data_IF_081202955140
#
_entry.id   IF_081202955140
#
_cell.length_a   1.000
_cell.length_b   1.000
_cell.length_c   1.000
_cell.angle_alpha   90.00
_cell.angle_beta   90.00
_cell.angle_gamma   90.00
#
_symmetry.space_group_name_H-M   'P 1'
#
loop_
_entity.id
_entity.type
_entity.pdbx_description
1 polymer ?
#
# COMPACT_ATOMS: atom_id res chain seq x y z
N UNK A 1 -1.93 -2.78 -13.92
CA UNK A 1 -2.60 -2.52 -12.26
C UNK A 1 -4.33 -2.43 -12.34
N UNK A 2 -4.86 -1.74 -12.89
CA UNK A 2 -6.46 -1.64 -13.67
C UNK A 2 -6.68 -3.23 -13.76
N UNK A 3 -5.86 -3.87 -14.45
CA UNK A 3 -6.36 -5.31 -14.85
C UNK A 3 -6.37 -5.99 -13.88
N UNK A 4 -5.38 -5.92 -12.69
CA UNK A 4 -5.11 -6.44 -11.42
C UNK A 4 -6.48 -6.29 -10.49
N UNK A 5 -6.84 -5.14 -10.49
CA UNK A 5 -7.98 -4.21 -9.46
C UNK A 5 -9.52 -5.45 -10.30
N UNK A 6 -9.17 -5.29 -10.98
CA UNK A 6 -10.33 -5.82 -11.86
C UNK A 6 -10.53 -7.68 -11.85
N UNK A 7 -9.53 -8.22 -11.72
CA UNK A 7 -8.93 -9.91 -12.00
C UNK A 7 -9.34 -10.64 -10.68
N UNK A 8 -8.60 -9.75 -9.16
CA UNK A 8 -8.06 -9.81 -8.09
C UNK A 8 -8.08 -11.32 -7.67
N UNK A 9 -7.03 -11.83 -8.61
CA UNK A 9 -6.31 -13.14 -8.71
C UNK A 9 -6.66 -13.77 -7.14
N UNK A 10 -6.49 -15.00 -7.66
CA UNK A 10 -6.35 -15.77 -5.72
C UNK A 10 -5.31 -15.12 -4.99
N UNK A 11 -5.91 -14.93 -3.54
CA UNK A 11 -4.99 -14.26 -2.48
C UNK A 11 -4.06 -12.57 -2.91
N UNK A 12 -4.97 -12.09 -3.93
CA UNK A 12 -4.41 -11.14 -4.22
C UNK A 12 -5.67 -10.02 -3.75
N UNK A 13 -5.63 -9.02 -3.46
CA UNK A 13 -6.45 -7.68 -3.22
C UNK A 13 -6.18 -6.21 -3.26
N UNK A 14 -6.74 -5.20 -4.04
CA UNK A 14 -6.52 -3.73 -4.57
C UNK A 14 -7.24 -3.02 -3.49
N UNK A 15 -7.02 -2.03 -3.44
CA UNK A 15 -7.49 -0.73 -3.45
C UNK A 15 -6.85 0.55 -3.43
N UNK A 16 -7.88 0.91 -3.89
CA UNK A 16 -7.20 2.71 -4.14
C UNK A 16 -7.81 3.69 -3.33
N UNK A 17 -6.66 4.20 -1.92
CA UNK A 17 -7.13 4.70 -1.28
C UNK A 17 -7.56 6.72 -2.04
N UNK A 18 -8.18 7.09 -1.45
CA UNK A 18 -8.56 8.65 -1.56
C UNK A 18 -8.75 9.31 -0.59
N UNK A 19 -8.36 9.24 0.59
CA UNK A 19 -8.18 9.78 1.56
C UNK A 19 -6.73 10.20 1.97
N UNK A 20 -6.41 11.19 2.97
CA UNK A 20 -5.08 11.87 3.32
C UNK A 20 -3.83 10.76 2.80
N UNK A 21 -3.08 11.38 2.21
CA UNK A 21 -1.59 10.71 2.01
C UNK A 21 -1.22 10.08 3.37
N UNK A 22 -0.75 8.76 3.74
CA UNK A 22 -0.13 8.48 4.58
C UNK A 22 1.39 9.06 4.59
N UNK A 23 2.12 8.98 5.87
CA UNK A 23 3.34 9.08 6.00
C UNK A 23 4.58 8.29 5.15
N UNK A 24 4.11 8.18 4.34
CA UNK A 24 5.17 7.00 3.28
C UNK A 24 4.14 5.53 3.30
N UNK A 25 4.43 4.83 2.72
CA UNK A 25 4.71 3.41 2.31
C UNK A 25 4.87 2.61 3.68
N UNK A 26 4.43 1.64 3.79
CA UNK A 26 4.94 0.19 4.52
C UNK A 26 4.22 -1.32 4.45
N UNK A 27 4.97 -2.11 4.45
CA UNK A 27 4.82 -3.27 4.50
C UNK A 27 4.34 -4.00 6.11
N UNK A 28 3.24 -4.76 6.28
CA UNK A 28 2.89 -5.68 7.30
C UNK A 28 3.45 -7.19 6.70
N UNK A 29 4.23 -8.11 7.29
CA UNK A 29 4.37 -8.93 7.10
C UNK A 29 4.41 -9.58 7.81
N UNK A 30 3.63 -10.96 7.43
CA UNK A 30 3.11 -11.97 8.51
C UNK A 30 3.48 -13.32 7.91
N UNK A 31 3.96 -14.31 9.37
CA UNK A 31 4.28 -15.56 9.42
C UNK A 31 3.08 -16.20 10.28
N UNK A 32 3.16 -17.76 10.13
CA UNK A 32 2.49 -18.46 11.09
C UNK A 32 2.14 -17.78 12.41
N UNK A 33 3.53 -17.60 13.28
CA UNK A 33 3.83 -16.91 14.82
C UNK A 33 4.29 -15.69 14.87
N UNK A 34 4.68 -15.13 13.78
CA UNK A 34 4.78 -13.22 14.04
C UNK A 34 3.84 -12.16 12.86
N UNK A 35 4.45 -11.35 13.13
CA UNK A 35 4.32 -10.13 11.99
C UNK A 35 4.97 -9.22 12.34
N UNK A 36 5.85 -8.34 11.34
CA UNK A 36 6.94 -7.73 11.19
C UNK A 36 6.17 -6.09 10.34
N UNK A 37 6.80 -5.12 10.79
CA UNK A 37 6.41 -4.01 10.47
C UNK A 37 7.82 -3.68 9.87
N UNK A 38 7.60 -3.31 7.94
CA UNK A 38 8.59 -3.00 7.14
C UNK A 38 8.53 -1.44 6.82
N UNK A 39 9.33 -0.91 6.88
CA UNK A 39 9.30 0.71 5.68
C UNK A 39 10.79 0.79 5.72
N UNK A 40 10.33 1.53 4.00
CA UNK A 40 11.62 1.73 3.26
C UNK A 40 11.61 3.13 2.94
N UNK A 41 12.47 4.01 3.13
CA UNK A 41 12.62 5.31 2.69
C UNK A 41 12.36 5.48 1.63
N UNK A 42 12.87 4.51 0.37
CA UNK A 42 12.82 5.11 -1.08
C UNK A 42 11.55 4.45 -1.68
N UNK A 43 10.65 5.59 -2.15
CA UNK A 43 9.41 5.11 -2.63
C UNK A 43 9.67 4.54 -4.15
N UNK A 44 8.94 3.60 -4.64
CA UNK A 44 9.15 2.54 -5.65
C UNK A 44 8.67 3.73 -6.92
N UNK A 45 8.04 4.43 -6.68
CA UNK A 45 6.93 4.94 -8.03
C UNK A 45 8.35 6.65 -7.94
N UNK A 46 9.68 7.02 -7.00
CA UNK A 46 10.71 8.09 -7.15
C UNK A 46 12.08 7.54 -8.52
N UNK A 47 12.11 8.62 -8.78
CA UNK A 47 13.57 8.61 -9.54
C UNK A 47 14.43 7.55 -9.29
N UNK A 48 15.97 7.18 -9.50
CA UNK A 48 17.01 6.09 -8.96
C UNK A 48 17.39 7.28 -8.22
N UNK A 49 17.70 7.48 -6.50
CA UNK A 49 18.31 8.30 -6.20
C UNK A 49 19.83 7.92 -5.51
N UNK A 50 20.90 8.45 -5.53
CA UNK A 50 22.04 7.65 -5.46
C UNK A 50 21.90 8.08 -3.91
N UNK A 51 20.84 8.01 -2.82
CA UNK A 51 21.25 8.53 -1.92
C UNK A 51 21.45 6.94 -0.76
N UNK A 52 22.06 7.47 0.46
CA UNK A 52 22.38 6.35 1.15
C UNK A 52 21.21 6.81 2.00
N UNK A 53 20.75 5.08 2.98
CA UNK A 53 19.29 5.42 3.59
C UNK A 53 19.29 3.93 4.37
N UNK A 54 18.51 3.78 5.30
CA UNK A 54 18.34 3.05 6.11
C UNK A 54 17.23 2.33 5.85
N UNK A 55 17.07 0.93 5.48
CA UNK A 55 15.12 0.43 5.90
C UNK A 55 14.86 0.28 6.77
N UNK A 56 14.09 0.13 7.57
CA UNK A 56 13.86 -0.75 8.83
C UNK A 56 12.69 -1.91 9.04
N UNK A 57 12.80 -2.84 9.67
CA UNK A 57 12.32 -4.19 9.68
C UNK A 57 12.19 -4.08 11.09
N UNK A 58 10.67 -4.33 12.01
CA UNK A 58 10.78 -4.28 13.86
C UNK A 58 9.81 -5.36 13.60
N UNK A 59 9.83 -6.00 14.84
CA UNK A 59 9.03 -6.80 15.27
C UNK A 59 7.89 -6.37 16.21
N UNK A 60 8.50 -5.18 16.98
CA UNK A 60 8.17 -4.10 18.07
C UNK A 60 6.37 -4.47 17.89
N UNK A 61 5.55 -5.03 18.73
CA UNK A 61 4.30 -4.97 19.20
C UNK A 61 3.50 -3.67 19.03
N UNK A 62 3.87 -2.81 19.49
CA UNK A 62 3.48 -1.32 19.45
C UNK A 62 3.30 -0.99 17.88
N UNK A 63 4.40 -1.08 17.38
CA UNK A 63 4.79 -0.76 15.59
C UNK A 63 3.55 -1.51 14.76
N UNK A 64 3.65 -2.92 15.40
CA UNK A 64 2.98 -3.82 14.42
C UNK A 64 1.38 -3.56 14.35
N UNK A 65 0.98 -3.01 15.57
CA UNK A 65 -0.46 -2.91 15.95
C UNK A 65 -0.86 -1.77 16.07
N UNK A 66 -0.03 -0.21 15.82
CA UNK A 66 -0.22 0.99 15.13
C UNK A 66 -0.83 1.15 13.56
N UNK A 67 0.34 0.35 13.14
CA UNK A 67 0.29 0.21 11.26
C UNK A 67 -1.22 -0.84 11.28
N UNK A 68 -0.87 -1.59 12.02
CA UNK A 68 -2.07 -2.51 11.50
C UNK A 68 -3.52 -1.92 11.48
N UNK A 69 -3.93 -0.80 12.49
CA UNK A 69 -4.60 0.03 12.91
C UNK A 69 -5.10 0.89 11.50
N UNK A 70 -4.07 1.30 11.55
CA UNK A 70 -3.71 2.46 9.87
C UNK A 70 -4.39 1.57 8.67
N UNK A 71 -3.91 0.27 8.49
CA UNK A 71 -4.22 -0.06 7.01
C UNK A 71 -5.80 -0.98 6.93
N UNK A 72 -6.06 -1.61 8.33
CA UNK A 72 -8.00 -1.43 8.36
C UNK A 72 -8.62 -0.31 7.87
N UNK A 73 -8.55 0.63 8.82
CA UNK A 73 -9.11 1.91 8.22
C UNK A 73 -9.21 2.43 7.12
N UNK A 74 -7.53 2.38 6.36
CA UNK A 74 -7.62 2.59 5.08
C UNK A 74 -7.80 1.89 4.08
N UNK A 75 -7.69 0.74 4.49
CA UNK A 75 -8.62 -0.60 3.58
C UNK A 75 -10.44 -0.50 3.79
N UNK A 76 -10.98 -0.17 4.87
CA UNK A 76 -12.04 -0.14 5.10
C UNK A 76 -12.57 1.05 3.89
N UNK A 77 -12.09 2.11 3.91
CA UNK A 77 -12.92 3.50 3.20
C UNK A 77 -12.18 3.19 1.72
N UNK A 78 -11.24 2.76 1.03
CA UNK A 78 -10.68 2.35 -0.08
C UNK A 78 -11.58 1.68 -0.85
N UNK A 79 -11.72 2.20 -2.54
CA UNK A 79 -12.54 1.85 -3.45
C UNK A 79 -11.89 0.54 -3.84
N UNK A 80 -12.41 -0.26 -4.50
CA UNK A 80 -12.06 -1.68 -5.01
C UNK A 80 -12.82 -2.21 -6.14
N UNK A 81 -11.71 -3.26 -6.54
CA UNK A 81 -12.33 -4.20 -7.49
C UNK A 81 -12.90 -2.74 -8.49
N UNK A 82 -13.94 -3.26 -9.51
CA UNK A 82 -13.80 -2.89 -10.79
C UNK A 82 -14.39 -1.05 -10.84
N UNK A 83 -14.81 -0.86 -9.87
CA UNK A 83 -14.87 0.77 -8.88
C UNK A 83 -13.44 1.40 -9.06
N UNK A 84 -12.05 0.89 -8.50
CA UNK A 84 -10.95 1.28 -8.17
C UNK A 84 -10.75 1.52 -9.75
N UNK A 85 -10.76 -0.06 -10.49
CA UNK A 85 -10.10 -0.06 -11.80
C UNK A 85 -10.48 1.26 -13.12
N UNK A 86 -11.55 1.54 -12.65
CA UNK A 86 -12.50 2.29 -13.36
C UNK A 86 -11.69 3.78 -13.22
N UNK A 87 -11.92 4.29 -11.74
CA UNK A 87 -11.33 5.32 -11.31
C UNK A 87 -9.62 5.72 -11.55
N UNK A 88 -9.08 4.42 -11.18
CA UNK A 88 -7.67 4.45 -12.00
C UNK A 88 -7.56 4.96 -13.37
N UNK A 89 -8.40 4.19 -14.56
CA UNK A 89 -8.04 4.81 -15.50
C UNK A 89 -8.63 6.60 -16.08
N UNK A 90 -9.80 6.54 -15.49
CA UNK A 90 -9.96 7.89 -15.42
C UNK A 90 -8.47 9.28 -14.93
N UNK A 91 -8.11 8.68 -13.90
CA UNK A 91 -6.54 9.46 -13.47
C UNK A 91 -5.29 9.49 -14.39
N UNK A 92 -5.59 8.40 -14.86
CA UNK A 92 -4.31 8.09 -15.90
C UNK A 92 -4.84 8.74 -17.41
N UNK A 93 -5.94 8.74 -17.72
CA UNK A 93 -6.31 9.25 -19.24
C UNK A 93 -5.42 11.10 -19.04
N UNK A 94 -5.14 10.62 -20.21
CA UNK A 94 -4.78 12.07 -20.86
C UNK A 94 -5.70 13.25 -20.60
N UNK A 95 -4.39 14.88 -19.85
CA UNK A 95 -5.15 15.65 -19.63
C UNK A 95 -5.29 16.28 -21.32
N UNK A 96 -6.11 17.00 -21.78
CA UNK A 96 -6.25 17.08 -23.33
C UNK A 96 -5.73 19.02 -23.20
#
# INVERSE_FOLDING_TARGET
MTDLMESEPIGLQFGLISGAELNGPFMLLRTRERASLAINPFPTDSTPNAQSGVAMITSAEDAVMTHQRIAEATWRDAIKGQAAAKQMRALLAPKG
#
